data_IF_580911801943
#
_entry.id   IF_580911801943
#
_cell.length_a   1.000
_cell.length_b   1.000
_cell.length_c   1.000
_cell.angle_alpha   90.00
_cell.angle_beta   90.00
_cell.angle_gamma   90.00
#
_symmetry.space_group_name_H-M   'P 1'
#
loop_
_entity.id
_entity.type
_entity.pdbx_description
1 polymer ?
#
# COMPACT_ATOMS: atom_id res chain seq x y z
N UNK A 1 17.44 2.12 0.71
CA UNK A 1 17.46 3.09 1.89
C UNK A 1 16.07 2.80 2.43
N UNK A 2 14.44 3.27 1.96
CA UNK A 2 13.46 3.04 2.37
C UNK A 2 13.26 1.60 2.51
N UNK A 3 13.25 0.93 1.26
CA UNK A 3 12.94 -0.54 0.88
C UNK A 3 14.34 -1.30 1.47
N UNK A 4 15.00 -0.95 1.91
CA UNK A 4 16.22 -1.95 2.83
C UNK A 4 15.76 -1.82 4.67
N UNK A 5 14.56 -0.68 5.14
CA UNK A 5 13.79 -0.62 6.29
C UNK A 5 12.80 -1.43 6.31
N UNK A 6 12.14 -1.85 5.12
CA UNK A 6 10.82 -2.87 5.25
C UNK A 6 11.46 -3.97 5.55
N UNK A 7 10.57 -4.72 6.56
CA UNK A 7 10.89 -6.20 6.84
C UNK A 7 10.08 -7.32 6.16
N UNK A 8 11.47 -7.58 5.90
CA UNK A 8 11.26 -9.24 4.44
C UNK A 8 10.35 -10.51 5.47
N UNK A 9 9.18 -10.47 4.39
CA UNK A 9 8.50 -11.56 5.04
C UNK A 9 6.98 -11.11 6.08
N UNK A 10 7.66 -9.94 6.40
CA UNK A 10 6.77 -8.94 7.61
C UNK A 10 5.84 -8.11 7.05
N UNK A 11 5.31 -7.80 8.18
CA UNK A 11 3.58 -6.95 7.72
C UNK A 11 4.57 -5.33 8.07
N UNK A 12 4.79 -4.75 7.11
CA UNK A 12 4.84 -2.94 7.39
C UNK A 12 3.77 -1.94 7.20
N UNK A 13 3.84 -1.01 8.02
CA UNK A 13 2.79 -0.37 8.03
C UNK A 13 3.21 1.18 7.52
N UNK A 14 2.53 1.78 6.50
CA UNK A 14 2.45 3.38 6.49
C UNK A 14 1.46 3.91 6.93
N UNK A 15 1.79 4.82 7.69
CA UNK A 15 0.65 6.05 8.54
C UNK A 15 1.00 7.35 7.39
N UNK A 16 -0.35 7.78 7.06
CA UNK A 16 -0.56 9.06 6.93
C UNK A 16 -1.31 9.76 6.98
N UNK A 17 -1.33 11.19 7.15
CA UNK A 17 -2.25 12.72 7.02
C UNK A 17 -2.84 12.76 5.70
N UNK A 18 -1.95 13.35 4.71
CA UNK A 18 -1.94 13.37 3.63
C UNK A 18 -1.63 12.28 1.99
N UNK A 19 -2.76 12.52 1.33
CA UNK A 19 -2.68 11.05 0.64
C UNK A 19 -1.46 11.32 -0.54
N UNK A 20 -1.33 12.71 -1.01
CA UNK A 20 -0.22 13.27 -1.68
C UNK A 20 1.00 12.78 -1.30
N UNK A 21 1.71 13.21 0.11
CA UNK A 21 2.76 12.47 0.74
C UNK A 21 2.75 11.07 0.71
N UNK A 22 1.79 10.42 0.52
CA UNK A 22 1.63 8.86 0.76
C UNK A 22 2.16 8.35 -0.62
N UNK A 23 1.23 9.13 -1.60
CA UNK A 23 1.72 8.69 -3.17
C UNK A 23 3.10 8.77 -3.67
N UNK A 24 3.75 9.99 -2.95
CA UNK A 24 5.22 10.41 -3.17
C UNK A 24 6.39 9.33 -3.19
N UNK A 25 5.60 8.56 -1.53
CA UNK A 25 6.82 7.60 -0.97
C UNK A 25 6.28 6.62 -1.15
N UNK A 26 5.62 5.93 -1.68
CA UNK A 26 5.32 4.46 -2.25
C UNK A 26 5.41 4.53 -3.77
N UNK A 27 5.27 5.68 -4.35
CA UNK A 27 6.53 6.00 -5.43
C UNK A 27 8.07 5.83 -5.57
N UNK A 28 8.46 6.68 -4.66
CA UNK A 28 9.63 6.39 -4.40
C UNK A 28 10.16 4.78 -3.85
N UNK A 29 9.34 4.36 -3.22
CA UNK A 29 9.34 2.97 -2.82
C UNK A 29 9.57 1.90 -3.97
N UNK A 30 8.90 2.04 -5.00
CA UNK A 30 8.40 1.05 -5.89
C UNK A 30 9.93 1.77 -6.83
N UNK A 31 10.19 2.91 -7.02
CA UNK A 31 11.38 3.24 -8.00
C UNK A 31 12.65 2.73 -7.21
N UNK A 32 12.50 2.08 -5.92
CA UNK A 32 13.79 2.05 -5.22
C UNK A 32 13.80 0.37 -5.59
N UNK A 33 12.81 -0.60 -5.57
CA UNK A 33 12.88 -2.00 -5.94
C UNK A 33 13.39 -1.84 -7.54
N UNK A 34 12.78 -1.51 -8.56
CA UNK A 34 13.02 -0.91 -9.61
C UNK A 34 14.01 -1.06 -10.11
N UNK A 35 15.15 -0.26 -8.96
CA UNK A 35 16.31 0.02 -9.43
C UNK A 35 17.59 -0.74 -8.96
N UNK A 36 16.95 -1.67 -7.81
CA UNK A 36 17.69 -3.03 -7.26
C UNK A 36 17.51 -4.35 -8.42
N UNK A 37 16.73 -4.41 -9.28
CA UNK A 37 16.09 -5.31 -9.97
C UNK A 37 16.94 -5.29 -11.58
N UNK A 38 17.56 -4.17 -12.07
CA UNK A 38 18.52 -4.33 -13.05
C UNK A 38 19.61 -4.85 -12.89
N UNK A 39 19.92 -5.10 -12.08
CA UNK A 39 21.58 -5.77 -11.26
C UNK A 39 21.06 -7.38 -11.54
N UNK A 40 19.64 -8.17 -11.80
CA UNK A 40 19.78 -9.48 -11.08
C UNK A 40 18.78 -9.98 -12.24
N UNK A 41 18.90 -11.03 -13.16
CA UNK A 41 18.10 -11.07 -14.11
C UNK A 41 16.83 -11.82 -13.57
N UNK A 42 16.41 -11.94 -12.77
CA UNK A 42 14.81 -12.17 -11.80
C UNK A 42 14.34 -10.60 -11.88
N UNK A 43 13.34 -10.59 -12.69
CA UNK A 43 12.65 -9.68 -12.53
C UNK A 43 11.44 -9.83 -11.36
N UNK A 44 11.76 -9.09 -10.36
CA UNK A 44 10.63 -9.30 -9.38
C UNK A 44 9.25 -8.00 -9.32
N UNK A 45 8.59 -8.66 -9.48
CA UNK A 45 7.44 -7.57 -9.93
C UNK A 45 6.93 -7.01 -8.11
N UNK A 46 6.38 -5.82 -8.69
CA UNK A 46 5.59 -5.28 -7.17
C UNK A 46 3.77 -5.68 -7.45
N UNK A 47 3.33 -5.87 -6.64
CA UNK A 47 2.13 -6.09 -6.74
C UNK A 47 1.32 -5.06 -5.74
N UNK A 48 0.17 -3.94 -6.97
CA UNK A 48 -0.18 -2.79 -5.88
C UNK A 48 -1.53 -3.04 -6.01
N UNK A 49 -2.40 -3.29 -4.62
CA UNK A 49 -3.89 -2.62 -4.62
C UNK A 49 -4.14 -1.73 -4.43
N UNK A 50 -4.63 -1.02 -5.25
CA UNK A 50 -5.35 0.52 -5.40
C UNK A 50 -6.62 0.65 -5.22
N UNK A 51 -7.04 0.43 -4.01
CA UNK A 51 -8.28 0.35 -3.69
C UNK A 51 -9.23 1.61 -3.66
N UNK A 52 -8.64 3.02 -4.04
CA UNK A 52 -9.60 4.26 -4.19
C UNK A 52 -9.21 4.78 -5.37
N UNK A 53 -7.83 3.92 -6.33
CA UNK A 53 -8.03 4.14 -7.64
C UNK A 53 -6.45 5.80 -7.61
N UNK A 54 -6.22 6.08 -6.57
CA UNK A 54 -5.90 7.44 -6.34
C UNK A 54 -4.16 7.42 -7.30
N UNK A 55 -3.72 6.10 -6.79
CA UNK A 55 -2.66 5.75 -7.19
C UNK A 55 -2.26 6.07 -8.97
N UNK A 56 -3.20 5.17 -9.01
CA UNK A 56 -3.39 4.54 -10.62
C UNK A 56 -3.91 5.80 -11.52
N UNK A 57 -4.74 6.86 -10.60
CA UNK A 57 -5.14 8.33 -11.46
C UNK A 57 -3.99 9.19 -11.58
N UNK A 58 -3.30 9.28 -10.54
CA UNK A 58 -1.34 10.09 -10.73
C UNK A 58 -0.71 9.29 -11.80
N UNK A 59 -0.60 8.13 -11.81
CA UNK A 59 0.37 7.97 -12.70
C UNK A 59 -0.42 7.39 -13.93
N UNK A 60 -1.49 7.30 -14.19
CA UNK A 60 -1.92 7.66 -15.42
C UNK A 60 -1.85 9.24 -15.75
N UNK A 61 -2.18 10.45 -15.10
CA UNK A 61 -2.11 12.14 -15.42
C UNK A 61 -0.59 12.17 -16.07
N UNK A 62 0.82 11.01 -15.40
CA UNK A 62 1.68 11.24 -15.91
C UNK A 62 2.26 12.20 -14.68
N UNK A 63 1.64 12.14 -13.66
CA UNK A 63 2.39 13.02 -12.42
C UNK A 63 3.51 12.26 -11.86
N UNK A 64 3.57 11.09 -11.72
CA UNK A 64 4.76 10.10 -11.51
C UNK A 64 5.67 9.81 -13.02
N UNK A 65 7.02 10.70 -12.90
CA UNK A 65 7.42 10.68 -13.72
C UNK A 65 8.30 9.19 -14.50
N UNK A 66 8.15 8.66 -13.24
CA UNK A 66 9.06 7.08 -13.38
C UNK A 66 7.82 6.39 -13.68
N UNK A 67 6.87 6.08 -14.09
CA UNK A 67 5.64 5.30 -13.97
C UNK A 67 5.00 5.25 -14.94
N UNK A 68 4.98 4.68 -16.10
CA UNK A 68 4.34 4.80 -17.24
C UNK A 68 3.52 3.47 -17.26
N UNK A 69 1.89 3.95 -17.28
CA UNK A 69 1.26 2.44 -16.56
C UNK A 69 0.14 2.33 -18.11
N UNK A 70 -0.21 0.96 -18.72
CA UNK A 70 -1.26 0.58 -19.57
C UNK A 70 -2.50 -0.17 -19.14
N UNK A 71 -3.28 0.01 -19.55
CA UNK A 71 -4.64 -0.33 -19.56
C UNK A 71 -4.75 -2.04 -19.72
N UNK A 72 -4.55 -3.14 -18.84
CA UNK A 72 -4.58 -4.85 -19.34
C UNK A 72 -6.52 -4.96 -19.34
N UNK A 73 -7.26 -4.24 -18.69
CA UNK A 73 -8.53 -4.69 -18.27
C UNK A 73 -8.90 -3.38 -17.24
N UNK A 74 -10.05 -3.51 -16.84
CA UNK A 74 -10.69 -2.75 -16.38
C UNK A 74 -10.42 -2.04 -14.24
N UNK A 75 -9.75 -3.34 -13.94
CA UNK A 75 -9.28 -3.68 -12.38
C UNK A 75 -7.65 -4.14 -12.48
N UNK A 76 -6.85 -4.19 -13.86
CA UNK A 76 -6.06 -4.34 -13.83
C UNK A 76 -4.78 -3.48 -14.96
N UNK A 77 -3.95 -3.03 -14.16
CA UNK A 77 -2.73 -1.94 -14.87
C UNK A 77 -1.20 -2.49 -14.80
N UNK A 78 -0.64 -2.81 -15.77
CA UNK A 78 0.58 -2.95 -15.80
C UNK A 78 1.70 -2.04 -16.29
N UNK A 79 2.78 -1.80 -15.46
CA UNK A 79 4.10 -0.72 -16.11
C UNK A 79 4.42 -1.13 -17.56
N UNK A 80 4.82 -0.13 -18.31
CA UNK A 80 5.60 -0.62 -19.18
C UNK A 80 6.90 -1.18 -19.26
N UNK A 81 7.56 -1.35 -17.89
CA UNK A 81 9.18 -2.09 -17.54
C UNK A 81 8.13 -3.21 -17.05
N UNK A 82 7.17 -3.91 -17.21
CA UNK A 82 6.22 -4.96 -16.67
C UNK A 82 6.60 -5.32 -15.15
N UNK A 83 7.34 -4.70 -14.26
CA UNK A 83 7.42 -4.33 -12.95
C UNK A 83 6.37 -4.39 -11.75
N UNK A 84 5.50 -2.73 -12.37
CA UNK A 84 4.53 -2.64 -11.23
C UNK A 84 3.72 -3.55 -11.67
N UNK A 85 2.06 -4.12 -10.90
CA UNK A 85 1.42 -4.41 -11.13
C UNK A 85 -0.22 -3.88 -10.37
N UNK A 86 -0.49 -3.37 -10.79
CA UNK A 86 -1.73 -2.60 -10.34
C UNK A 86 -3.27 -3.03 -10.44
N UNK A 87 -3.39 -3.74 -9.73
CA UNK A 87 -5.14 -4.04 -9.46
C UNK A 87 -5.65 -2.87 -8.50
N UNK A 88 -7.07 -2.84 -9.12
CA UNK A 88 -8.15 -1.81 -8.51
C UNK A 88 -9.23 -3.03 -8.10
N UNK A 89 -8.97 -2.90 -6.88
CA UNK A 89 -10.20 -4.08 -6.23
C UNK A 89 -11.16 -3.63 -6.02
N UNK A 90 -12.49 -5.16 -6.64
CA UNK A 90 -13.69 -4.96 -5.99
C UNK A 90 -14.44 -4.81 -5.42
N UNK A 91 -15.97 -5.64 -4.95
CA UNK A 91 -16.61 -6.27 -3.90
C UNK A 91 -15.93 -7.16 -4.29
N UNK A 92 -15.85 -8.07 -5.17
CA UNK A 92 -14.96 -9.41 -5.34
C UNK A 92 -13.57 -9.53 -4.94
N UNK A 93 -12.96 -9.04 -4.11
CA UNK A 93 -11.62 -9.27 -3.53
C UNK A 93 -11.37 -10.26 -3.16
N UNK A 94 -11.73 -11.13 -2.76
CA UNK A 94 -11.74 -12.71 -2.53
C UNK A 94 -11.18 -13.34 -3.39
N UNK A 95 -12.09 -13.36 -4.43
CA UNK A 95 -11.79 -13.91 -6.08
C UNK A 95 -10.44 -13.28 -6.43
N UNK A 96 -9.95 -12.24 -6.40
CA UNK A 96 -8.90 -11.42 -6.92
C UNK A 96 -7.48 -11.65 -6.63
N UNK A 97 -7.73 -12.06 -4.81
CA UNK A 97 -6.95 -12.43 -3.78
C UNK A 97 -6.33 -13.39 -4.27
N UNK A 98 -6.95 -14.52 -4.55
CA UNK A 98 -6.83 -16.20 -4.29
C UNK A 98 -6.49 -16.19 -6.05
N UNK A 99 -7.20 -16.04 -6.86
CA UNK A 99 -6.62 -16.12 -8.24
C UNK A 99 -5.53 -15.61 -9.02
N UNK A 100 -4.99 -13.91 -8.71
CA UNK A 100 -4.69 -13.39 -9.60
C UNK A 100 -3.24 -13.37 -8.75
N UNK A 101 -3.27 -12.60 -6.98
CA UNK A 101 -2.34 -11.94 -6.05
C UNK A 101 -1.53 -13.26 -5.72
N UNK A 102 -2.05 -13.96 -5.41
CA UNK A 102 -1.03 -15.18 -4.15
C UNK A 102 -0.58 -15.86 -5.43
N UNK A 103 -0.94 -16.36 -6.81
CA UNK A 103 -0.41 -16.79 -7.81
C UNK A 103 0.65 -16.39 -8.47
N UNK A 104 0.85 -14.91 -7.86
CA UNK A 104 2.01 -13.99 -8.32
C UNK A 104 3.08 -13.60 -7.23
N UNK A 105 2.37 -14.00 -6.17
CA UNK A 105 3.52 -13.19 -5.11
C UNK A 105 4.87 -14.34 -4.67
N UNK A 106 4.73 -15.54 -5.71
CA UNK A 106 6.39 -15.72 -5.66
C UNK A 106 6.99 -14.89 -6.26
N UNK A 107 6.71 -14.60 -7.68
CA UNK A 107 7.76 -13.53 -8.59
C UNK A 107 8.17 -12.33 -7.97
N UNK A 108 7.30 -11.41 -7.16
CA UNK A 108 7.27 -10.37 -6.55
C UNK A 108 8.43 -10.40 -5.44
N UNK A 109 8.76 -9.07 -5.40
CA UNK A 109 9.59 -8.30 -4.43
C UNK A 109 8.81 -7.34 -3.43
N UNK A 110 7.76 -7.16 -3.21
CA UNK A 110 7.15 -6.20 -2.39
C UNK A 110 5.02 -6.21 -2.93
N UNK A 111 4.63 -6.20 -1.99
CA UNK A 111 3.17 -6.10 -1.92
C UNK A 111 2.25 -4.86 -1.40
N UNK A 112 1.75 -4.18 -1.68
CA UNK A 112 1.25 -3.26 -1.49
C UNK A 112 -0.01 -3.02 -0.72
N UNK A 113 -0.52 -2.48 -0.25
CA UNK A 113 -2.23 -2.75 0.48
C UNK A 113 -2.59 -1.45 0.42
N UNK A 114 -3.44 -0.58 -0.37
CA UNK A 114 -3.24 1.00 -0.23
C UNK A 114 -5.00 1.18 -0.41
N UNK A 115 -5.63 1.43 0.73
CA UNK A 115 -5.67 1.59 1.74
C UNK A 115 -6.36 0.71 2.67
N UNK A 116 -6.22 0.41 4.05
CA UNK A 116 -7.06 0.30 4.94
C UNK A 116 -8.51 0.90 4.83
N UNK A 117 -8.37 1.99 5.07
CA UNK A 117 -9.65 3.16 5.02
C UNK A 117 -10.39 3.24 3.50
N UNK A 118 -9.62 2.84 2.32
CA UNK A 118 -10.59 2.79 0.87
C UNK A 118 -10.97 1.70 1.18
N UNK A 119 -10.69 0.57 1.56
CA UNK A 119 -11.20 -0.70 1.80
C UNK A 119 -12.50 -0.68 2.47
N UNK A 120 -12.48 -0.21 3.76
CA UNK A 120 -13.89 0.30 4.48
C UNK A 120 -15.02 0.78 3.36
N UNK A 121 -13.87 2.01 3.18
CA UNK A 121 -15.01 2.58 2.24
C UNK A 121 -16.07 1.50 0.90
N UNK A 122 -14.91 0.98 -0.17
CA UNK A 122 -15.45 0.21 -0.98
C UNK A 122 -16.68 -0.91 -0.61
N UNK A 123 -16.22 -1.51 1.27
CA UNK A 123 -17.25 -2.34 1.31
C UNK A 123 -18.78 -1.55 2.27
N UNK A 124 -18.26 -0.64 2.30
CA UNK A 124 -19.40 0.28 3.21
C UNK A 124 -20.77 0.47 2.62
N UNK A 125 -20.67 1.26 1.15
CA UNK A 125 -21.80 1.19 0.35
C UNK A 125 -22.67 0.13 0.06
N UNK A 126 -22.18 -0.82 0.07
CA UNK A 126 -22.68 -2.06 -0.32
C UNK A 126 -23.56 -2.55 1.11
N UNK A 127 -23.07 -2.69 2.16
CA UNK A 127 -23.70 -2.99 3.17
C UNK A 127 -24.68 -1.99 3.75
N UNK A 128 -24.72 -0.61 3.28
CA UNK A 128 -25.67 0.59 3.54
C UNK A 128 -26.44 -0.05 2.29
N UNK A 129 -26.61 -0.32 1.15
CA UNK A 129 -27.85 -0.31 0.42
C UNK A 129 -28.26 -1.32 0.52
N UNK A 130 -27.68 -2.77 1.12
CA UNK A 130 -28.47 -3.80 1.54
C UNK A 130 -29.78 -3.40 2.67
N UNK A 131 -30.84 -3.23 2.37
CA UNK A 131 -32.04 -2.27 3.32
C UNK A 131 -32.41 -3.08 4.54
N UNK A 132 -32.06 -4.48 4.52
CA UNK A 132 -32.41 -5.43 5.70
C UNK A 132 -31.04 -5.71 6.68
N UNK A 133 -30.40 -5.59 6.25
CA UNK A 133 -28.70 -5.58 7.41
C UNK A 133 -28.05 -4.47 8.06
N UNK A 134 -28.37 -4.34 9.47
CA UNK A 134 -27.87 -3.61 10.58
C UNK A 134 -26.41 -4.36 9.98
N UNK A 135 -25.59 -3.00 9.64
CA UNK A 135 -23.83 -3.48 9.10
C UNK A 135 -23.19 -4.02 10.17
N UNK A 136 -22.84 -4.92 10.10
CA UNK A 136 -22.10 -5.94 11.24
C UNK A 136 -20.60 -5.31 11.16
N UNK A 137 -19.94 -3.75 11.80
CA UNK A 137 -18.78 -3.44 11.23
C UNK A 137 -17.68 -4.31 12.12
N UNK A 138 -17.87 -5.43 12.97
CA UNK A 138 -17.37 -6.48 12.75
C UNK A 138 -17.02 -7.49 12.20
N UNK A 139 -18.18 -7.84 10.94
CA UNK A 139 -17.96 -8.99 10.04
C UNK A 139 -17.09 -8.73 8.88
N UNK A 140 -16.77 -6.47 8.79
CA UNK A 140 -15.93 -5.80 7.90
C UNK A 140 -14.26 -5.89 8.13
N UNK A 141 -14.56 -5.63 9.27
CA UNK A 141 -13.14 -5.72 10.41
C UNK A 141 -12.47 -7.65 10.25
N UNK A 142 -13.41 -8.34 10.50
CA UNK A 142 -12.86 -9.90 10.23
C UNK A 142 -13.22 -9.78 8.96
N UNK A 143 -13.19 -9.07 7.96
CA UNK A 143 -13.27 -9.98 6.57
C UNK A 143 -11.37 -8.97 6.22
N UNK A 144 -11.49 -7.91 6.15
CA UNK A 144 -10.44 -7.14 6.37
C UNK A 144 -9.13 -8.06 7.34
N UNK A 145 -8.79 -8.33 8.00
CA UNK A 145 -8.64 -9.34 8.60
C UNK A 145 -8.06 -10.89 8.34
N UNK A 146 -8.86 -10.68 7.70
CA UNK A 146 -8.93 -12.10 6.84
C UNK A 146 -7.61 -12.17 5.47
N UNK A 147 -8.04 -11.02 4.57
CA UNK A 147 -7.57 -10.19 3.65
C UNK A 147 -5.99 -10.62 3.77
N UNK A 148 -6.01 -9.75 5.04
CA UNK A 148 -4.71 -9.11 4.86
C UNK A 148 -3.41 -10.60 5.74
N UNK A 149 -4.39 -11.43 6.29
CA UNK A 149 -3.73 -12.14 6.81
C UNK A 149 -3.30 -13.49 5.60
N UNK A 150 -3.84 -13.68 4.78
CA UNK A 150 -4.13 -14.25 3.64
C UNK A 150 -2.66 -14.29 2.69
N UNK A 151 -3.03 -12.41 2.42
CA UNK A 151 -1.83 -12.02 2.32
C UNK A 151 -0.17 -12.00 2.79
N UNK A 152 -0.06 -11.86 4.15
CA UNK A 152 0.87 -11.74 5.20
C UNK A 152 1.73 -13.60 4.89
N UNK A 153 0.76 -14.43 5.18
CA UNK A 153 0.68 -15.50 4.98
C UNK A 153 1.94 -16.05 4.01
N UNK A 154 0.93 -15.60 2.88
CA UNK A 154 1.71 -16.02 1.43
C UNK A 154 3.49 -15.09 1.24
N UNK A 155 3.31 -13.94 1.54
CA UNK A 155 4.33 -12.93 1.53
C UNK A 155 5.26 -13.26 2.45
N UNK A 156 4.90 -13.80 3.59
CA UNK A 156 6.17 -14.56 4.86
C UNK A 156 6.78 -16.09 4.06
N UNK A 157 5.94 -16.79 3.48
CA UNK A 157 6.45 -17.78 2.53
C UNK A 157 7.57 -17.56 1.37
N UNK A 158 7.72 -16.57 0.96
CA UNK A 158 8.42 -16.02 -0.26
C UNK A 158 9.74 -14.97 0.81
N UNK A 159 9.79 -14.44 1.73
CA UNK A 159 10.55 -13.62 2.36
C UNK A 159 10.48 -12.41 1.71
N UNK A 160 9.13 -11.90 1.28
CA UNK A 160 8.43 -10.44 0.81
C UNK A 160 7.98 -10.07 1.75
N UNK A 161 8.26 -8.26 1.00
CA UNK A 161 7.48 -7.33 2.41
C UNK A 161 6.20 -7.13 1.68
N UNK A 162 5.46 -7.16 2.91
CA UNK A 162 3.83 -6.22 2.55
C UNK A 162 3.83 -5.25 3.18
N UNK A 163 3.27 -4.28 2.67
CA UNK A 163 3.11 -2.41 2.98
C UNK A 163 1.64 -2.73 2.93
N UNK A 164 1.26 -1.99 4.12
CA UNK A 164 -0.50 -1.97 4.38
C UNK A 164 -0.23 -0.12 4.93
N UNK A 165 -0.95 0.13 4.08
CA UNK A 165 -1.32 1.95 4.24
C UNK A 165 -2.39 2.35 5.23
N UNK A 166 -2.44 3.12 6.08
CA UNK A 166 -3.72 3.39 6.58
C UNK A 166 -3.71 5.18 7.18
N UNK A 167 -4.90 6.22 6.84
CA UNK A 167 -4.33 7.47 7.16
C UNK A 167 -5.73 7.47 8.81
N UNK A 168 -4.77 8.45 9.15
CA UNK A 168 -4.95 9.13 10.37
C UNK A 168 -6.50 10.23 9.99
N UNK A 169 -7.30 9.88 11.36
CA UNK A 169 -8.43 10.17 11.36
C UNK A 169 -8.45 11.53 11.85
N UNK A 170 -9.41 12.70 11.96
CA UNK A 170 -9.44 13.60 12.90
C UNK A 170 -10.59 13.81 13.22
N UNK A 171 -11.06 13.44 14.67
CA UNK A 171 -12.24 13.38 15.35
C UNK A 171 -12.29 13.81 16.85
N UNK A 172 -11.79 15.05 16.68
CA UNK A 172 -11.50 15.44 18.21
C UNK A 172 -10.32 14.92 18.91
N UNK A 173 -9.95 13.87 18.55
CA UNK A 173 -8.27 13.20 18.90
C UNK A 173 -7.66 12.01 17.20
N UNK A 174 -6.50 12.44 16.87
CA UNK A 174 -6.07 11.68 16.10
C UNK A 174 -6.12 10.16 16.59
N UNK A 175 -6.24 9.28 15.34
CA UNK A 175 -6.59 8.00 15.25
C UNK A 175 -6.69 7.25 13.53
N UNK A 176 -5.63 6.62 14.29
CA UNK A 176 -5.47 5.65 12.96
C UNK A 176 -6.31 4.62 12.73
N UNK A 177 -6.93 4.76 11.41
CA UNK A 177 -7.63 3.16 11.54
C UNK A 177 -7.21 1.76 11.51
N UNK A 178 -8.27 0.88 11.87
CA UNK A 178 -7.03 -0.30 12.67
C UNK A 178 -6.15 -0.39 13.44
N UNK A 179 -5.88 0.98 14.16
CA UNK A 179 -4.71 1.10 15.00
C UNK A 179 -4.21 0.14 16.07
N UNK A 180 -5.40 -0.96 16.86
CA UNK A 180 -5.29 -2.10 17.00
C UNK A 180 -4.65 -3.33 16.48
N UNK A 181 -4.93 -3.47 15.18
CA UNK A 181 -4.42 -4.31 14.82
C UNK A 181 -2.71 -4.15 13.38
N UNK A 182 -2.54 -3.26 13.45
CA UNK A 182 -1.03 -2.76 12.56
C UNK A 182 -0.44 -2.64 13.63
N UNK A 183 -0.90 -2.01 15.40
CA UNK A 183 0.12 -2.03 16.33
C UNK A 183 0.66 -3.36 16.46
N UNK A 184 -0.53 -4.47 16.83
CA UNK A 184 -0.20 -5.57 17.02
C UNK A 184 0.88 -6.78 15.94
N UNK A 185 0.74 -6.23 14.85
CA UNK A 185 1.14 -7.21 13.51
C UNK A 185 2.36 -6.52 12.94
N UNK A 186 2.06 -4.94 12.73
CA UNK A 186 3.52 -4.29 12.36
C UNK A 186 5.24 -4.79 13.09
N UNK A 187 5.76 -5.12 12.32
CA UNK A 187 6.75 -4.74 12.28
C UNK A 187 8.00 -3.61 12.09
N UNK A 188 7.22 -3.05 10.87
CA UNK A 188 8.27 -1.95 11.06
C UNK A 188 6.80 -1.08 10.54
N UNK A 189 6.70 -0.37 11.70
CA UNK A 189 5.54 1.13 11.20
C UNK A 189 6.07 2.73 11.42
N UNK A 190 6.04 3.24 10.17
CA UNK A 190 6.44 4.33 9.71
C UNK A 190 5.09 5.51 9.58
N UNK A 191 5.09 6.65 9.94
CA UNK A 191 4.75 7.96 9.36
C UNK A 191 5.24 8.66 8.43
N UNK A 192 4.41 9.10 7.65
CA UNK A 192 4.66 10.19 6.27
C UNK A 192 3.50 11.41 6.20
N UNK A 193 4.04 13.03 6.30
CA UNK A 193 3.70 14.01 6.32
C UNK A 193 4.31 15.22 5.64
N UNK A 194 3.71 15.90 4.68
CA UNK A 194 4.22 16.87 4.23
C UNK A 194 5.13 17.71 5.34
N UNK A 195 6.39 18.15 4.79
CA UNK A 195 6.75 19.11 5.73
C UNK A 195 7.09 20.80 4.73
N UNK A 196 7.27 20.81 4.28
CA UNK A 196 7.34 21.95 2.98
C UNK A 196 6.54 21.14 1.81
N UNK A 197 6.48 22.10 0.46
CA UNK A 197 6.61 22.21 -0.55
C UNK A 197 7.19 21.26 -1.55
N UNK A 198 8.65 21.12 -1.31
CA UNK A 198 9.52 19.70 -1.52
C UNK A 198 9.85 18.49 -0.91
N UNK A 199 9.89 18.70 0.36
CA UNK A 199 10.13 17.68 1.30
C UNK A 199 9.13 16.94 1.98
N UNK A 200 9.26 15.77 2.34
CA UNK A 200 8.38 14.68 3.33
C UNK A 200 9.38 14.50 4.04
N UNK A 201 8.58 14.68 5.61
CA UNK A 201 9.03 14.36 7.00
C UNK A 201 8.60 12.41 6.99
N UNK A 202 9.21 11.95 7.26
CA UNK A 202 8.97 10.11 7.64
C UNK A 202 9.42 9.97 8.49
N UNK A 203 8.88 9.66 10.05
CA UNK A 203 8.82 9.29 11.36
C UNK A 203 8.82 7.80 11.68
N UNK A 204 9.83 7.16 11.87
CA UNK A 204 9.49 6.02 12.24
C UNK A 204 8.95 5.29 13.98
N UNK A 205 7.74 4.95 13.74
CA UNK A 205 7.14 4.87 14.63
C UNK A 205 7.26 3.67 15.07
N UNK A 206 8.12 2.74 14.83
CA UNK A 206 8.13 0.80 15.58
C UNK A 206 9.34 0.74 14.36
N UNK A 207 10.42 -0.16 15.01
CA UNK A 207 11.51 -0.36 14.30
C UNK A 207 12.54 -1.03 15.29
N UNK A 208 12.74 -2.33 14.90
CA UNK A 208 14.29 -3.34 15.66
C UNK A 208 15.54 -2.21 16.03
N UNK A 209 15.62 -1.31 15.22
CA UNK A 209 17.09 -0.83 15.15
C UNK A 209 17.11 0.96 15.13
N UNK A 210 15.65 1.31 14.68
CA UNK A 210 15.06 2.93 14.30
C UNK A 210 14.03 3.48 14.69
N UNK A 211 14.05 2.97 15.76
CA UNK A 211 12.58 3.67 16.48
C UNK A 211 12.92 4.67 16.95
N UNK A 212 11.55 5.70 16.79
CA UNK A 212 11.63 7.16 16.89
C UNK A 212 12.93 8.03 16.13
N UNK A 213 12.91 7.29 15.19
CA UNK A 213 13.73 8.25 13.91
C UNK A 213 13.36 8.84 12.89
N UNK A 214 13.54 10.42 12.46
CA UNK A 214 13.19 10.75 11.80
C UNK A 214 13.92 10.95 10.42
N UNK A 215 13.42 10.82 9.44
CA UNK A 215 14.24 10.99 7.93
C UNK A 215 13.10 12.48 7.15
N UNK A 216 14.16 12.91 6.29
CA UNK A 216 13.46 13.68 5.05
C UNK A 216 13.93 13.72 3.84
N UNK A 217 12.98 13.15 3.65
CA UNK A 217 12.85 13.04 1.77
C UNK A 217 13.01 14.20 1.19
N UNK A 218 13.99 14.77 0.14
CA UNK A 218 14.13 15.79 -0.51
C UNK A 218 13.93 15.63 -1.76
N UNK A 219 13.47 16.30 -2.83
CA UNK A 219 12.96 16.53 -4.27
C UNK A 219 11.82 15.00 -4.60
N UNK A 220 10.51 15.64 -3.99
CA UNK A 220 9.63 14.91 -4.77
C UNK A 220 9.39 14.38 -5.32
N UNK A 221 8.87 13.03 -6.12
CA UNK A 221 8.88 12.26 -7.42
C UNK A 221 7.98 12.79 -8.42
N UNK A 222 6.94 13.59 -7.48
CA UNK A 222 5.69 13.85 -7.98
C UNK A 222 6.02 15.31 -9.09
N UNK A 223 5.67 15.46 -10.48
CA UNK A 223 5.37 16.90 -10.98
C UNK A 223 4.14 16.79 -10.59
N UNK A 224 4.62 18.72 -10.43
CA UNK A 224 2.86 19.04 -10.79
C UNK A 224 3.02 20.13 -11.76
N UNK A 225 2.10 19.99 -13.60
CA UNK A 225 1.68 20.43 -14.22
C UNK A 225 1.42 21.98 -14.01
#
# INVERSE_FOLDING_TARGET
MISEMLDNGGFNTLIFDDSYAKICLIASIISEFQCKNDNDDNHHKVIYLDFDAAFTSYAKAGLIPTMKIQKINDHFYESESNILNIFLPTQDILGTITTDIIKSISECSLVIFDSINSFYNLFYDRLVSSQNNRINIGSLNQLLYFVLMIILKHTSEYNIPFLVTSMIRYRGKERVTSNRLLSMKSSFNFYVKIRNLDDLSITVLKHPKLDHKNFIMKDKVLKWT
#
